data_IF_117829263070
#
_entry.id   IF_117829263070
#
_cell.length_a   1.000
_cell.length_b   1.000
_cell.length_c   1.000
_cell.angle_alpha   90.00
_cell.angle_beta   90.00
_cell.angle_gamma   90.00
#
_symmetry.space_group_name_H-M   'P 1'
#
loop_
_entity.id
_entity.type
_entity.pdbx_description
1 polymer ?
#
# COMPACT_ATOMS: atom_id res chain seq x y z
N UNK A 1 13.03 63.84 30.64
CA UNK A 1 12.82 62.72 29.05
C UNK A 1 13.60 61.51 29.16
N UNK A 2 12.11 60.55 29.45
CA UNK A 2 11.81 59.29 29.14
C UNK A 2 11.06 58.79 28.23
N UNK A 3 12.21 57.98 27.16
CA UNK A 3 11.77 57.44 26.10
C UNK A 3 11.25 56.15 26.29
N UNK A 4 9.65 55.89 26.46
CA UNK A 4 9.54 54.74 26.57
C UNK A 4 10.15 53.66 25.41
N UNK A 5 10.78 52.85 24.93
CA UNK A 5 10.88 52.00 23.89
C UNK A 5 9.62 50.91 23.41
N UNK A 6 8.66 50.66 22.95
CA UNK A 6 7.50 49.78 22.77
C UNK A 6 8.13 48.94 22.37
N UNK A 7 8.66 47.79 22.50
CA UNK A 7 9.04 46.69 21.92
C UNK A 7 7.52 45.54 21.72
N UNK A 8 7.25 45.85 20.14
CA UNK A 8 6.50 45.45 19.34
C UNK A 8 6.74 43.70 18.70
N UNK A 9 6.46 42.67 20.05
CA UNK A 9 6.85 41.32 19.46
C UNK A 9 5.65 40.95 18.70
N UNK A 10 5.96 40.60 17.02
CA UNK A 10 5.18 40.26 16.07
C UNK A 10 5.46 38.51 16.45
N UNK A 11 4.37 37.83 17.01
CA UNK A 11 3.95 36.71 16.82
C UNK A 11 3.81 36.00 15.43
N UNK A 12 5.02 35.46 15.00
CA UNK A 12 4.52 34.86 13.44
C UNK A 12 3.57 33.68 13.67
N UNK A 13 2.87 33.29 13.71
CA UNK A 13 1.93 32.17 13.68
C UNK A 13 2.46 31.62 12.38
N UNK A 14 2.98 30.07 12.64
CA UNK A 14 3.64 29.26 11.69
C UNK A 14 2.18 28.51 11.80
N UNK A 15 0.92 28.89 10.68
CA UNK A 15 0.00 27.98 10.35
C UNK A 15 0.68 26.57 9.82
N UNK A 16 1.11 25.27 9.92
CA UNK A 16 1.73 24.39 9.31
C UNK A 16 0.10 23.83 8.55
N UNK A 17 -0.44 24.59 7.64
CA UNK A 17 -1.04 23.98 6.77
C UNK A 17 -1.01 22.25 6.31
N UNK A 18 -2.12 21.58 7.16
CA UNK A 18 -1.77 20.24 6.66
C UNK A 18 -2.61 19.84 5.74
N UNK A 19 -1.86 19.55 4.66
CA UNK A 19 -2.64 19.39 3.62
C UNK A 19 -2.87 17.65 3.82
N UNK A 20 -4.66 17.54 3.51
CA UNK A 20 -5.21 16.09 3.99
C UNK A 20 -5.49 16.34 2.27
N UNK A 21 -4.12 14.88 1.45
CA UNK A 21 -4.65 14.78 0.54
C UNK A 21 -5.61 13.78 0.26
N UNK A 22 -6.57 14.17 -0.24
CA UNK A 22 -8.05 13.36 -0.40
C UNK A 22 -7.69 12.37 -1.65
N UNK A 23 -8.18 11.06 -1.88
CA UNK A 23 -7.79 10.21 -2.16
C UNK A 23 -8.71 10.76 -3.70
N UNK A 24 -7.82 10.16 -4.87
CA UNK A 24 -8.28 10.10 -6.17
C UNK A 24 -9.39 9.13 -6.80
N UNK A 25 -10.32 9.09 -7.55
CA UNK A 25 -11.23 8.41 -7.80
C UNK A 25 -10.37 7.02 -7.98
N UNK A 26 -9.68 7.15 -9.38
CA UNK A 26 -8.55 6.54 -9.51
C UNK A 26 -8.14 5.10 -7.95
N UNK A 27 -8.16 5.78 -7.34
CA UNK A 27 -6.97 5.27 -5.88
C UNK A 27 -8.88 4.94 -5.02
N UNK A 28 -9.30 5.33 -5.21
CA UNK A 28 -11.02 4.85 -4.41
C UNK A 28 -10.95 3.96 -5.50
N UNK A 29 -11.28 3.46 -6.70
CA UNK A 29 -11.65 2.33 -7.63
C UNK A 29 -10.65 1.27 -7.60
N UNK A 30 -9.30 1.52 -7.60
CA UNK A 30 -8.32 0.54 -7.08
C UNK A 30 -8.46 -0.48 -5.54
N UNK A 31 -8.70 0.64 -4.51
CA UNK A 31 -8.80 -0.15 -3.41
C UNK A 31 -10.11 -0.78 -3.13
N UNK A 32 -11.28 -0.22 -3.71
CA UNK A 32 -12.37 -1.44 -3.91
C UNK A 32 -12.45 -2.56 -4.61
N UNK A 33 -11.47 -2.81 -5.58
CA UNK A 33 -10.85 -3.89 -6.27
C UNK A 33 -9.94 -4.77 -5.10
N UNK A 34 -9.14 -3.93 -4.37
CA UNK A 34 -8.01 -4.47 -3.46
C UNK A 34 -9.04 -5.54 -2.83
N UNK A 35 -10.21 -4.14 -1.91
CA UNK A 35 -11.11 -5.24 -1.16
C UNK A 35 -11.86 -6.38 -1.43
N UNK A 36 -12.77 -6.20 -2.62
CA UNK A 36 -13.49 -7.28 -3.02
C UNK A 36 -12.25 -8.40 -3.22
N UNK A 37 -11.09 -8.39 -3.84
CA UNK A 37 -10.21 -9.71 -3.59
C UNK A 37 -10.01 -10.31 -2.43
N UNK A 38 -9.83 -9.32 -1.59
CA UNK A 38 -9.11 -9.55 -0.32
C UNK A 38 -10.75 -10.60 0.64
N UNK A 39 -11.66 -9.31 0.61
CA UNK A 39 -12.99 -10.23 0.68
C UNK A 39 -13.52 -11.43 0.47
N UNK A 40 -12.79 -12.02 -0.91
CA UNK A 40 -12.84 -13.37 -1.46
C UNK A 40 -12.17 -13.88 -0.41
N UNK A 41 -11.05 -13.78 0.20
CA UNK A 41 -10.73 -15.25 1.00
C UNK A 41 -10.88 -15.00 2.50
N UNK A 42 -12.03 -14.46 2.92
CA UNK A 42 -12.44 -13.95 4.27
C UNK A 42 -13.55 -15.49 4.78
N UNK A 43 -13.59 -16.09 3.27
CA UNK A 43 -14.68 -17.37 3.77
C UNK A 43 -13.36 -18.27 4.08
N UNK A 44 -11.88 -18.57 3.91
CA UNK A 44 -10.86 -19.36 4.02
C UNK A 44 -10.40 -19.06 5.54
N UNK A 45 -11.11 -18.12 6.30
CA UNK A 45 -11.00 -17.40 7.68
C UNK A 45 -10.25 -16.34 8.05
N UNK A 46 -9.62 -15.52 6.85
CA UNK A 46 -8.83 -14.37 6.39
C UNK A 46 -9.63 -13.07 7.26
N UNK A 47 -8.76 -12.38 7.92
CA UNK A 47 -9.06 -11.04 7.95
C UNK A 47 -8.80 -9.56 7.71
N UNK A 48 -9.29 -8.82 6.96
CA UNK A 48 -8.44 -8.21 6.72
C UNK A 48 -7.81 -6.80 7.74
N UNK A 49 -6.83 -6.89 7.49
CA UNK A 49 -6.12 -5.95 8.49
C UNK A 49 -6.46 -4.26 8.13
N UNK A 50 -6.59 -3.34 8.80
CA UNK A 50 -6.53 -2.01 8.86
C UNK A 50 -5.45 -1.57 8.41
N UNK A 51 -6.15 -0.56 7.53
CA UNK A 51 -5.22 0.47 6.47
C UNK A 51 -5.15 -0.28 4.86
N UNK A 52 -4.05 0.94 4.53
CA UNK A 52 -4.10 0.04 2.83
C UNK A 52 -2.79 1.12 2.63
N UNK A 53 -2.48 0.80 1.50
CA UNK A 53 -0.93 1.41 0.70
C UNK A 53 -1.80 1.54 -1.05
N UNK A 54 -2.05 2.88 -1.20
CA UNK A 54 -2.54 3.27 -2.61
C UNK A 54 -0.82 4.59 -3.11
N UNK A 55 -1.09 4.25 -4.20
CA UNK A 55 0.00 5.10 -4.66
C UNK A 55 -0.51 4.97 -6.93
N UNK A 56 0.37 5.81 -7.26
CA UNK A 56 0.54 5.55 -8.53
C UNK A 56 1.64 4.99 -9.24
N UNK A 57 1.79 3.73 -9.71
CA UNK A 57 3.13 2.97 -10.51
C UNK A 57 3.22 3.68 -12.41
N UNK A 58 4.59 3.98 -12.31
CA UNK A 58 4.76 4.12 -13.85
C UNK A 58 5.03 3.19 -14.47
N UNK A 59 4.95 3.00 -15.69
CA UNK A 59 5.50 1.87 -16.84
C UNK A 59 6.80 1.34 -16.40
N UNK A 60 6.88 -0.03 -16.35
CA UNK A 60 7.94 -0.73 -15.81
C UNK A 60 8.53 -0.11 -14.55
N UNK A 61 7.61 0.14 -13.94
CA UNK A 61 8.12 0.48 -11.99
C UNK A 61 7.63 -0.58 -11.22
N UNK A 62 7.96 -0.06 -10.12
CA UNK A 62 7.40 -1.02 -9.35
C UNK A 62 7.36 -0.26 -7.47
N UNK A 63 6.42 -0.64 -7.01
CA UNK A 63 5.95 -0.12 -5.47
C UNK A 63 6.45 -1.27 -4.53
N UNK A 64 7.05 -0.15 -3.83
CA UNK A 64 7.41 -1.35 -2.67
C UNK A 64 6.67 -0.65 -1.33
N UNK A 65 5.75 -1.69 -0.19
CA UNK A 65 5.55 -1.70 1.08
C UNK A 65 5.86 -2.17 2.20
N UNK A 66 6.72 -1.76 2.90
CA UNK A 66 7.02 -2.38 4.58
C UNK A 66 5.96 -2.96 4.93
N UNK A 67 6.32 -4.45 5.29
CA UNK A 67 4.80 -4.64 6.53
C UNK A 67 5.99 -5.69 7.35
N UNK A 68 5.30 -5.59 8.84
CA UNK A 68 5.73 -6.98 9.92
C UNK A 68 5.14 -7.88 10.05
N UNK A 69 5.52 -8.95 9.85
CA UNK A 69 5.06 -10.39 9.32
C UNK A 69 5.34 -11.44 10.77
N UNK A 70 4.11 -12.01 11.25
CA UNK A 70 4.88 -12.82 12.30
C UNK A 70 4.77 -14.20 11.75
N UNK A 71 5.73 -15.36 12.09
CA UNK A 71 5.44 -16.20 11.81
C UNK A 71 4.67 -17.51 12.60
N UNK A 72 4.15 -18.14 11.60
CA UNK A 72 2.76 -19.13 12.22
C UNK A 72 1.36 -18.22 11.90
N UNK A 73 1.52 -16.87 11.14
CA UNK A 73 0.40 -16.71 10.36
C UNK A 73 0.39 -16.76 8.76
N UNK A 74 -0.43 -16.72 8.23
CA UNK A 74 -0.71 -16.84 6.85
C UNK A 74 -0.98 -15.23 6.74
N UNK A 75 -0.60 -15.13 5.36
CA UNK A 75 -1.37 -13.59 4.45
C UNK A 75 -1.40 -13.64 3.07
N UNK A 76 -2.47 -12.78 2.67
CA UNK A 76 -2.60 -12.63 1.18
C UNK A 76 -2.54 -11.25 1.04
N UNK A 77 -1.58 -10.63 -0.02
CA UNK A 77 -1.32 -9.63 0.03
C UNK A 77 -2.23 -8.96 -1.62
N UNK A 78 -3.34 -8.00 -1.60
CA UNK A 78 -4.45 -8.67 -2.51
C UNK A 78 -4.21 -6.60 -2.83
N UNK A 79 -4.16 -6.59 -4.28
CA UNK A 79 -3.44 -5.36 -5.06
C UNK A 79 -4.78 -5.38 -6.24
N UNK A 80 -5.50 -4.14 -6.56
CA UNK A 80 -6.84 -3.71 -7.11
C UNK A 80 -5.42 -2.36 -8.07
N UNK A 81 -6.48 -2.39 -9.05
CA UNK A 81 -5.64 -1.25 -9.92
C UNK A 81 -7.07 -0.54 -10.70
N UNK A 82 -6.77 0.63 -10.74
CA UNK A 82 -7.74 1.44 -12.11
C UNK A 82 -7.07 1.95 -13.54
N UNK A 83 -8.19 1.54 -14.39
CA UNK A 83 -7.02 2.20 -15.43
C UNK A 83 -7.10 3.35 -15.54
N UNK A 84 -5.53 3.10 -16.29
CA UNK A 84 -5.38 2.39 -17.47
C UNK A 84 -4.16 1.13 -17.06
N UNK A 85 -3.70 1.23 -16.12
CA UNK A 85 -3.06 -0.33 -15.73
C UNK A 85 -4.07 -1.34 -15.21
N UNK A 86 -3.81 -2.29 -15.88
CA UNK A 86 -4.72 -3.50 -16.02
C UNK A 86 -3.76 -4.77 -15.49
N UNK A 87 -2.44 -5.09 -15.21
CA UNK A 87 -1.99 -6.12 -14.91
C UNK A 87 -0.69 -5.63 -13.77
N UNK A 88 -0.89 -5.98 -13.05
CA UNK A 88 0.35 -6.22 -11.78
C UNK A 88 0.54 -7.20 -11.33
N UNK A 89 1.98 -7.20 -11.17
CA UNK A 89 2.48 -8.51 -10.42
C UNK A 89 2.75 -8.13 -8.69
N UNK A 90 2.52 -9.38 -7.67
CA UNK A 90 2.72 -9.39 -6.49
C UNK A 90 3.64 -10.18 -5.90
N UNK A 91 4.87 -9.19 -5.20
CA UNK A 91 5.75 -10.73 -4.99
C UNK A 91 6.13 -10.00 -3.31
N UNK A 92 6.84 -10.91 -2.60
CA UNK A 92 7.52 -10.40 -1.48
C UNK A 92 8.76 -11.14 -1.32
N UNK A 93 9.37 -9.72 -0.17
CA UNK A 93 11.23 -9.81 -0.22
C UNK A 93 11.40 -10.11 1.24
N UNK A 94 12.49 -10.52 1.40
CA UNK A 94 12.77 -10.64 3.00
C UNK A 94 13.68 -9.47 3.53
N UNK A 95 14.25 -9.07 4.38
CA UNK A 95 14.53 -7.83 4.77
C UNK A 95 16.18 -8.15 4.19
N UNK A 96 16.61 -9.41 3.50
CA UNK A 96 17.98 -9.36 2.93
C UNK A 96 17.70 -8.71 1.19
N UNK A 97 16.39 -8.71 0.47
CA UNK A 97 15.93 -8.42 -0.45
C UNK A 97 15.82 -9.55 -1.35
N UNK A 98 16.17 -11.07 -0.16
CA UNK A 98 15.85 -12.10 -1.35
C UNK A 98 14.28 -12.53 -1.64
N UNK A 99 14.11 -12.96 -2.45
CA UNK A 99 12.91 -13.10 -2.87
C UNK A 99 11.82 -14.71 -2.53
N UNK A 100 10.74 -14.39 -1.82
CA UNK A 100 9.78 -15.48 -0.84
C UNK A 100 9.33 -16.01 -2.13
N UNK A 101 8.78 -17.47 -2.15
CA UNK A 101 8.06 -18.15 -2.97
C UNK A 101 6.67 -17.82 -2.23
N UNK A 102 5.74 -17.36 -3.18
CA UNK A 102 4.45 -17.11 -2.79
C UNK A 102 3.69 -18.14 -3.69
N UNK A 103 2.23 -18.11 -3.14
CA UNK A 103 1.14 -18.74 -3.83
C UNK A 103 0.54 -17.45 -4.39
N UNK A 104 0.28 -17.41 -6.19
CA UNK A 104 -0.19 -16.19 -6.63
C UNK A 104 -1.30 -16.42 -7.56
N UNK A 105 -2.06 -15.12 -7.25
CA UNK A 105 -3.16 -14.90 -8.31
C UNK A 105 -3.27 -13.77 -8.56
N UNK A 106 -4.62 -13.83 -10.27
CA UNK A 106 -4.08 -12.71 -11.17
C UNK A 106 -5.32 -13.09 -11.61
N UNK A 107 -6.23 -12.20 -11.85
CA UNK A 107 -7.62 -12.01 -12.60
C UNK A 107 -8.08 -10.03 -13.26
N UNK A 108 -7.49 -10.26 -14.46
CA UNK A 108 -7.64 -8.68 -15.02
C UNK A 108 -6.81 -8.02 -14.40
N UNK A 109 -7.56 -6.91 -13.32
CA UNK A 109 -6.84 -5.53 -12.85
C UNK A 109 -7.16 -5.85 -11.10
N UNK A 110 -6.58 -7.17 -10.85
CA UNK A 110 -6.61 -7.61 -9.22
C UNK A 110 -5.70 -9.08 -9.62
N UNK A 111 -4.45 -8.60 -8.57
CA UNK A 111 -3.48 -9.88 -8.46
C UNK A 111 -3.67 -9.78 -6.62
N UNK A 112 -2.82 -10.91 -6.13
CA UNK A 112 -2.45 -11.29 -5.09
C UNK A 112 -1.46 -12.48 -4.98
N UNK A 113 -0.63 -12.35 -3.62
CA UNK A 113 0.15 -12.96 -3.13
C UNK A 113 0.13 -13.73 -1.74
N UNK A 114 0.08 -14.70 -1.71
CA UNK A 114 -0.71 -15.72 -0.27
C UNK A 114 1.36 -16.28 -0.01
N UNK A 115 1.21 -15.68 1.30
CA UNK A 115 2.98 -15.84 1.97
C UNK A 115 2.52 -16.45 3.43
N UNK A 116 3.40 -17.26 4.25
CA UNK A 116 3.18 -17.97 4.78
C UNK A 116 4.86 -17.73 5.74
N UNK A 117 4.86 -16.71 6.40
CA UNK A 117 6.82 -16.21 7.13
C UNK A 117 7.26 -17.07 7.97
N UNK A 118 8.51 -17.91 7.31
CA UNK A 118 9.24 -19.13 8.34
C UNK A 118 9.74 -18.52 9.88
N UNK A 119 9.81 -16.86 9.81
CA UNK A 119 10.38 -16.15 10.74
C UNK A 119 9.47 -14.60 10.53
N UNK A 120 9.51 -14.47 12.12
CA UNK A 120 8.91 -13.14 12.24
C UNK A 120 9.98 -11.94 11.66
N UNK A 121 9.16 -10.98 11.42
CA UNK A 121 10.26 -9.93 11.46
C UNK A 121 9.43 -8.96 9.98
N UNK A 122 10.16 -8.22 9.19
CA UNK A 122 10.25 -7.05 7.93
C UNK A 122 10.65 -7.51 6.91
N UNK A 123 9.09 -7.35 6.06
CA UNK A 123 9.38 -7.79 4.74
C UNK A 123 9.05 -6.79 3.76
N UNK A 124 9.37 -6.83 2.37
CA UNK A 124 8.75 -5.72 1.57
C UNK A 124 7.55 -6.66 0.73
N UNK A 125 6.84 -6.28 -0.06
CA UNK A 125 5.92 -6.60 -0.55
C UNK A 125 5.49 -5.30 -2.35
N UNK A 126 6.00 -5.90 -2.94
CA UNK A 126 6.45 -5.06 -4.20
C UNK A 126 5.42 -5.59 -4.96
N UNK A 127 4.49 -4.30 -5.68
CA UNK A 127 3.99 -4.25 -6.47
C UNK A 127 3.95 -3.69 -7.86
N UNK A 128 4.32 -4.71 -9.14
CA UNK A 128 4.71 -4.46 -10.31
C UNK A 128 4.17 -4.17 -11.41
N UNK A 129 4.48 -2.87 -12.42
CA UNK A 129 3.86 -3.14 -13.37
C UNK A 129 4.23 -4.26 -14.33
N UNK A 130 3.51 -5.22 -15.07
CA UNK A 130 3.72 -6.06 -15.66
C UNK A 130 3.84 -5.27 -17.28
N UNK A 131 3.32 -4.41 -17.69
CA UNK A 131 2.88 -3.74 -18.67
C UNK A 131 3.02 -2.54 -19.50
N UNK A 132 3.31 -1.78 -20.39
CA UNK A 132 4.32 -1.03 -20.50
C UNK A 132 2.49 0.45 -20.11
N UNK A 133 2.20 0.27 -19.08
CA UNK A 133 1.00 1.03 -18.72
C UNK A 133 1.91 1.89 -16.86
N UNK A 134 0.67 2.92 -16.86
CA UNK A 134 0.97 3.72 -15.83
C UNK A 134 -0.67 3.61 -15.29
N UNK A 135 -0.73 3.96 -13.59
CA UNK A 135 -1.76 3.87 -13.59
C UNK A 135 -1.86 3.78 -11.93
N UNK A 136 -3.04 4.28 -10.92
CA UNK A 136 -2.98 4.18 -10.01
C UNK A 136 -3.39 2.16 -9.01
N UNK A 137 -2.54 2.37 -8.24
CA UNK A 137 -3.11 0.69 -7.30
C UNK A 137 -3.25 1.39 -6.23
N UNK A 138 -4.03 0.20 -5.43
CA UNK A 138 -4.07 -0.11 -3.97
C UNK A 138 -3.60 -1.61 -3.60
N UNK A 139 -2.66 -1.51 -2.58
CA UNK A 139 -2.71 -3.27 -1.84
C UNK A 139 -3.23 -2.90 0.09
N UNK A 140 -4.30 -3.64 -0.01
CA UNK A 140 -4.75 -4.53 0.83
C UNK A 140 -4.24 -5.96 1.59
N UNK A 141 -4.10 -5.90 2.70
CA UNK A 141 -3.59 -6.95 3.05
C UNK A 141 -4.36 -7.96 4.24
N UNK A 142 -4.66 -8.94 4.40
CA UNK A 142 -5.07 -10.39 5.45
C UNK A 142 -4.29 -11.16 5.99
N UNK A 143 -5.08 -12.13 7.00
CA UNK A 143 -4.01 -12.54 7.89
C UNK A 143 -5.27 -12.97 8.69
N UNK A 144 -4.47 -14.69 8.69
CA UNK A 144 -5.41 -15.82 9.56
C UNK A 144 -3.69 -16.44 10.59
#
# INVERSE_FOLDING_TARGET
MKRCLKFFFLIFALSASVVLRADTDAEVSARKDALELAGAFGNDGFKIRDGHSCGVLKSHDHALVTVNLYAGNQYWFSVGTAEPLKKVGVSVYDETGSKMTTENFSDGDKAAAGFAPENSGQYFVSVDSVEDQEGSFCLVYSYK
#
